data_IF_503625018492
#
_entry.id   IF_503625018492
#
_cell.length_a   1.000
_cell.length_b   1.000
_cell.length_c   1.000
_cell.angle_alpha   90.00
_cell.angle_beta   90.00
_cell.angle_gamma   90.00
#
_symmetry.space_group_name_H-M   'P 1'
#
loop_
_entity.id
_entity.type
_entity.pdbx_description
1 polymer ?
#
# COMPACT_ATOMS: atom_id res chain seq x y z
N UNK A 1 42.82 7.04 -0.37
CA UNK A 1 42.50 7.89 -2.26
C UNK A 1 41.41 8.57 -1.09
N UNK A 2 41.63 9.84 -1.25
CA UNK A 2 40.27 10.70 -1.27
C UNK A 2 38.95 10.48 -2.26
N UNK A 3 37.75 10.31 -1.96
CA UNK A 3 36.79 10.26 -2.58
C UNK A 3 36.10 11.43 -3.26
N UNK A 4 35.71 11.35 -4.76
CA UNK A 4 35.12 12.36 -5.28
C UNK A 4 33.99 12.90 -4.59
N UNK A 5 33.23 13.95 -5.32
CA UNK A 5 31.90 14.53 -4.36
C UNK A 5 31.24 13.55 -4.26
N UNK A 6 30.73 12.75 -5.89
CA UNK A 6 29.33 12.59 -6.44
C UNK A 6 29.61 11.21 -5.38
N UNK A 7 31.07 10.79 -5.06
CA UNK A 7 31.26 9.28 -4.19
C UNK A 7 30.76 9.35 -3.29
N UNK A 8 31.52 10.70 -2.58
CA UNK A 8 30.72 10.69 -0.83
C UNK A 8 29.15 10.61 -1.36
N UNK A 9 28.87 11.97 -2.16
CA UNK A 9 27.13 11.92 -1.86
C UNK A 9 26.92 10.75 -2.20
N UNK A 10 27.07 9.58 -3.01
CA UNK A 10 26.55 8.20 -2.87
C UNK A 10 26.43 7.79 -1.49
N UNK A 11 27.86 7.31 -1.15
CA UNK A 11 27.96 7.05 0.64
C UNK A 11 26.76 7.49 1.29
N UNK A 12 26.54 9.05 1.01
CA UNK A 12 25.50 9.55 1.76
C UNK A 12 24.09 9.40 1.96
N UNK A 13 24.12 8.96 0.82
CA UNK A 13 22.86 9.04 0.22
C UNK A 13 22.50 6.89 0.67
N UNK A 14 23.20 6.46 0.49
CA UNK A 14 23.24 4.95 0.79
C UNK A 14 22.88 4.98 2.32
N UNK A 15 23.77 5.53 3.31
CA UNK A 15 23.12 5.43 4.50
C UNK A 15 22.30 5.88 5.17
N UNK A 16 21.85 6.83 4.50
CA UNK A 16 20.33 7.72 4.50
C UNK A 16 18.92 7.00 3.89
N UNK A 17 19.05 6.50 3.12
CA UNK A 17 17.90 5.67 2.58
C UNK A 17 17.99 4.40 3.81
N UNK A 18 18.76 4.07 4.17
CA UNK A 18 18.58 3.06 5.21
C UNK A 18 18.58 3.40 6.74
N UNK A 19 18.68 4.73 6.84
CA UNK A 19 17.83 5.03 8.25
C UNK A 19 16.60 5.27 8.14
N UNK A 20 16.11 5.82 6.53
CA UNK A 20 14.99 6.37 6.65
C UNK A 20 14.22 5.13 6.39
N UNK A 21 14.57 4.20 6.39
CA UNK A 21 13.93 2.77 5.72
C UNK A 21 13.53 2.41 7.32
N UNK A 22 14.10 2.72 8.11
CA UNK A 22 13.90 2.23 9.93
C UNK A 22 13.16 3.49 10.28
N UNK A 23 13.15 4.82 10.19
CA UNK A 23 12.45 5.29 10.47
C UNK A 23 11.21 5.33 10.29
N UNK A 24 10.95 5.14 9.20
CA UNK A 24 9.08 5.23 8.38
C UNK A 24 8.37 3.59 8.11
N UNK A 25 9.39 3.17 9.25
CA UNK A 25 8.99 1.32 9.10
C UNK A 25 7.39 1.81 10.14
N UNK A 26 6.17 1.53 9.63
CA UNK A 26 5.50 1.38 10.41
C UNK A 26 4.73 0.27 11.11
N UNK A 27 4.77 0.10 11.88
CA UNK A 27 4.66 -0.90 13.06
C UNK A 27 4.06 -0.29 14.42
N UNK A 28 2.75 -1.63 14.92
CA UNK A 28 2.39 -0.98 16.32
C UNK A 28 3.14 -1.25 16.86
N UNK A 29 3.40 -0.48 17.91
CA UNK A 29 4.27 -0.06 19.38
C UNK A 29 3.44 -0.11 20.43
N UNK A 30 2.14 -1.23 20.72
CA UNK A 30 1.35 -1.43 21.85
C UNK A 30 0.93 -2.50 22.18
N UNK A 31 -0.36 -2.75 22.92
CA UNK A 31 -1.61 -3.50 22.42
C UNK A 31 -2.64 -3.12 22.21
N UNK A 32 -3.68 -3.90 21.86
CA UNK A 32 -5.04 -3.91 21.55
C UNK A 32 -5.82 -3.87 22.95
N UNK A 33 -6.71 -2.78 23.24
CA UNK A 33 -8.00 -3.51 24.12
C UNK A 33 -8.92 -3.16 22.99
N UNK A 34 -9.60 -4.50 23.32
CA UNK A 34 -11.21 -4.76 22.93
C UNK A 34 -11.98 -3.19 23.13
N UNK A 35 -12.90 -3.07 22.07
CA UNK A 35 -13.84 -1.30 22.40
C UNK A 35 -12.83 0.29 22.71
N UNK A 36 -11.52 -0.28 22.53
CA UNK A 36 -10.95 1.14 22.70
C UNK A 36 -9.97 1.92 21.20
N UNK A 37 -11.14 2.09 20.16
CA UNK A 37 -10.67 3.04 19.24
C UNK A 37 -9.49 4.03 19.39
N UNK A 38 -8.47 3.55 18.09
CA UNK A 38 -7.56 5.03 17.99
C UNK A 38 -7.80 6.10 18.25
N UNK A 39 -7.60 7.17 18.99
CA UNK A 39 -7.89 8.19 18.37
C UNK A 39 -7.46 8.86 17.35
N UNK A 40 -7.93 9.91 16.84
CA UNK A 40 -7.95 10.53 15.25
C UNK A 40 -6.55 10.63 14.91
N UNK A 41 -6.45 11.56 16.02
CA UNK A 41 -3.83 11.69 16.04
C UNK A 41 -3.40 10.44 15.57
N UNK A 42 -3.86 9.44 15.99
CA UNK A 42 -3.20 7.78 16.16
C UNK A 42 -3.85 7.43 15.27
N UNK A 43 -4.69 7.69 13.97
CA UNK A 43 -4.71 7.17 13.09
C UNK A 43 -4.08 7.99 11.54
N UNK A 44 -3.25 9.07 11.89
CA UNK A 44 -2.63 10.01 10.94
C UNK A 44 -1.42 8.76 10.36
N UNK A 45 -0.64 8.02 10.83
CA UNK A 45 -0.11 7.41 10.59
C UNK A 45 -0.45 6.27 9.72
N UNK A 46 -1.46 5.48 9.72
CA UNK A 46 -2.28 4.19 8.98
C UNK A 46 -2.84 5.34 7.90
N UNK A 47 -3.71 6.85 8.15
CA UNK A 47 -3.77 7.39 7.36
C UNK A 47 -3.29 7.65 5.66
N UNK A 48 -1.53 7.85 6.39
CA UNK A 48 -0.58 8.32 5.89
C UNK A 48 0.11 7.33 4.38
N UNK A 49 -0.17 6.07 5.24
CA UNK A 49 -0.05 4.73 4.48
C UNK A 49 -0.72 4.24 3.22
N UNK A 50 -2.08 4.72 3.78
CA UNK A 50 -3.45 4.38 3.37
C UNK A 50 -3.40 5.55 1.88
N UNK A 51 -2.80 6.71 1.82
CA UNK A 51 -2.77 8.14 1.10
C UNK A 51 -1.45 7.50 0.29
N UNK A 52 -0.69 6.84 0.26
CA UNK A 52 0.54 6.50 -0.48
C UNK A 52 0.60 5.02 -1.55
N UNK A 53 -1.08 4.82 -2.00
CA UNK A 53 -1.00 3.25 -2.96
C UNK A 53 -2.01 4.40 -4.03
N UNK A 54 -1.62 4.13 -5.20
CA UNK A 54 -3.23 4.65 -6.19
C UNK A 54 -3.63 3.32 -5.59
N UNK A 55 -5.20 3.77 -6.07
CA UNK A 55 -5.69 2.99 -6.71
C UNK A 55 -6.82 3.19 -7.74
N UNK A 56 -6.24 2.63 -8.58
CA UNK A 56 -6.72 2.45 -10.29
C UNK A 56 -8.24 2.52 -10.30
N UNK A 57 -8.87 1.58 -10.00
CA UNK A 57 -10.28 0.80 -10.04
C UNK A 57 -11.30 2.22 -9.18
N UNK A 58 -10.85 2.76 -8.31
CA UNK A 58 -11.31 4.21 -7.92
C UNK A 58 -10.93 5.62 -8.23
N UNK A 59 -10.14 5.43 -9.41
CA UNK A 59 -9.34 6.61 -9.99
C UNK A 59 -8.99 7.89 -9.31
N UNK A 60 -7.95 6.96 -7.82
CA UNK A 60 -7.67 7.81 -6.60
C UNK A 60 -6.39 7.80 -6.98
N UNK A 61 -5.32 8.59 -7.00
CA UNK A 61 -3.91 8.83 -7.39
C UNK A 61 -3.09 8.71 -5.77
N UNK A 62 -2.11 8.45 -5.33
CA UNK A 62 -1.18 8.39 -3.91
C UNK A 62 -1.04 10.14 -4.34
N UNK A 63 -0.96 10.15 -2.55
CA UNK A 63 -0.51 11.22 -2.68
C UNK A 63 1.16 11.55 -2.74
N UNK A 64 1.96 10.55 -2.67
CA UNK A 64 3.37 10.35 -3.40
C UNK A 64 3.53 11.04 -4.56
N UNK A 65 2.17 10.04 -5.07
CA UNK A 65 2.16 10.33 -6.83
C UNK A 65 1.77 12.10 -7.56
N UNK A 66 1.24 12.30 -6.76
CA UNK A 66 0.20 13.66 -6.98
C UNK A 66 1.61 14.66 -6.51
N UNK A 67 2.53 14.71 -5.47
CA UNK A 67 3.10 15.43 -5.16
C UNK A 67 4.67 15.61 -5.81
N UNK A 68 4.76 14.56 -6.11
CA UNK A 68 6.04 14.43 -7.41
C UNK A 68 5.66 14.67 -8.92
N UNK A 69 4.31 14.53 -9.11
CA UNK A 69 4.28 15.59 -10.17
C UNK A 69 4.40 16.94 -10.46
N UNK A 70 3.81 17.33 -9.08
CA UNK A 70 2.97 18.91 -9.36
C UNK A 70 5.00 19.51 -9.24
N UNK A 71 6.00 18.69 -9.22
CA UNK A 71 7.18 19.27 -9.50
C UNK A 71 7.85 18.58 -10.97
N UNK A 72 7.14 18.11 -11.97
CA UNK A 72 7.68 17.54 -12.96
C UNK A 72 8.46 16.12 -12.81
N UNK A 73 8.18 15.35 -11.52
CA UNK A 73 9.00 13.94 -11.56
C UNK A 73 7.46 12.95 -11.49
N UNK A 74 8.34 11.95 -11.80
CA UNK A 74 7.84 10.30 -11.35
C UNK A 74 8.11 9.66 -10.49
N UNK A 75 7.11 9.56 -9.85
CA UNK A 75 7.29 8.30 -8.47
C UNK A 75 7.96 7.46 -8.72
N UNK A 76 8.54 6.56 -9.71
CA UNK A 76 8.75 5.34 -9.58
C UNK A 76 10.36 5.60 -9.89
N UNK A 77 10.61 6.41 -10.72
CA UNK A 77 11.54 6.86 -10.90
C UNK A 77 12.54 7.52 -9.53
N UNK A 78 11.73 8.10 -8.62
CA UNK A 78 12.48 8.73 -7.23
C UNK A 78 12.41 7.64 -6.36
N UNK A 79 11.90 6.38 -6.36
CA UNK A 79 11.78 5.33 -5.48
C UNK A 79 13.14 4.26 -6.37
N UNK A 80 13.75 4.40 -7.74
CA UNK A 80 14.86 3.87 -8.24
C UNK A 80 15.74 4.73 -7.91
N UNK A 81 15.44 6.09 -7.99
CA UNK A 81 16.93 7.00 -7.48
C UNK A 81 17.20 6.64 -5.93
N UNK A 82 16.10 6.23 -5.33
CA UNK A 82 16.49 6.31 -3.76
C UNK A 82 17.06 4.73 -3.73
N UNK A 83 16.78 3.96 -4.27
CA UNK A 83 17.48 2.60 -3.54
C UNK A 83 18.38 2.54 -4.60
N UNK A 84 19.64 3.57 -5.64
CA UNK A 84 20.64 3.48 -5.76
C UNK A 84 21.26 3.76 -5.12
N UNK A 85 20.84 5.22 -4.31
CA UNK A 85 21.50 5.84 -2.95
C UNK A 85 21.94 7.30 -3.78
N UNK A 86 21.10 7.57 -4.59
CA UNK A 86 20.99 9.12 -5.35
C UNK A 86 20.62 9.89 -4.43
N UNK A 87 21.76 11.14 -3.71
CA UNK A 87 21.57 11.37 -2.67
C UNK A 87 19.98 12.91 -2.59
N UNK A 88 19.94 13.05 -3.90
CA UNK A 88 19.24 14.03 -4.41
C UNK A 88 17.32 13.61 -4.36
N UNK A 89 17.58 12.07 -4.78
CA UNK A 89 16.37 11.53 -4.91
C UNK A 89 15.82 10.88 -3.42
N UNK A 90 17.30 10.36 -2.31
CA UNK A 90 17.12 10.36 -1.14
C UNK A 90 15.76 11.13 -0.41
N UNK A 91 16.55 12.20 -0.25
CA UNK A 91 16.49 13.71 -0.10
C UNK A 91 14.64 14.03 -0.21
N UNK A 92 14.77 14.03 -1.59
CA UNK A 92 13.61 14.47 -2.10
C UNK A 92 12.53 13.06 -1.87
N UNK A 93 12.53 12.27 -1.35
CA UNK A 93 11.68 11.06 -1.20
C UNK A 93 11.17 11.82 0.69
N UNK A 94 12.21 11.90 0.98
CA UNK A 94 12.07 12.01 2.22
C UNK A 94 11.20 13.85 2.69
N UNK A 95 11.29 14.83 1.14
CA UNK A 95 10.30 15.90 1.21
C UNK A 95 8.83 15.42 1.20
N UNK A 96 8.66 14.90 -0.03
CA UNK A 96 7.40 14.20 0.14
C UNK A 96 6.83 13.39 0.67
N UNK A 97 7.41 12.37 2.00
CA UNK A 97 7.19 11.67 3.04
C UNK A 97 6.64 12.91 4.36
N UNK A 98 7.06 13.79 3.86
CA UNK A 98 6.99 14.57 5.23
C UNK A 98 6.08 15.45 4.92
N UNK A 99 5.87 15.52 3.33
CA UNK A 99 4.98 17.01 3.39
C UNK A 99 3.67 15.92 3.17
N UNK A 100 3.55 14.94 3.18
CA UNK A 100 2.49 13.67 3.00
C UNK A 100 2.06 13.32 4.15
N UNK A 101 2.84 13.68 5.48
CA UNK A 101 2.48 13.49 7.10
C UNK A 101 1.77 14.69 7.56
N UNK A 102 2.28 15.78 7.30
CA UNK A 102 1.88 17.04 7.19
C UNK A 102 0.90 17.61 6.35
N UNK A 103 0.11 17.08 5.31
CA UNK A 103 -1.17 17.64 4.87
C UNK A 103 -1.83 16.81 5.18
N UNK A 104 -2.19 15.62 5.31
CA UNK A 104 -2.81 14.67 6.27
C UNK A 104 -2.87 14.61 8.02
N UNK A 105 -2.15 15.30 8.51
CA UNK A 105 -1.81 15.59 10.49
C UNK A 105 -2.77 17.00 9.86
N UNK A 106 -2.87 18.24 8.99
CA UNK A 106 -3.49 18.89 8.51
C UNK A 106 -5.05 18.83 8.87
N UNK A 107 -5.19 18.00 7.95
CA UNK A 107 -6.59 17.24 7.06
C UNK A 107 -7.52 16.84 8.82
N UNK A 108 -6.51 15.69 9.43
CA UNK A 108 -7.22 15.32 11.05
C UNK A 108 -7.34 16.39 11.64
N UNK A 109 -6.22 17.15 11.73
CA UNK A 109 -6.64 18.56 12.74
C UNK A 109 -7.92 19.46 12.54
N UNK A 110 -8.12 19.56 11.30
CA UNK A 110 -9.37 20.50 11.02
C UNK A 110 -10.44 19.23 11.23
N UNK A 111 -10.46 18.11 11.12
CA UNK A 111 -12.03 17.43 11.11
C UNK A 111 -12.64 16.69 12.47
N UNK A 112 -11.57 16.98 13.54
CA UNK A 112 -11.51 16.58 14.60
C UNK A 112 -12.14 17.80 15.86
N UNK A 113 -13.06 17.60 16.51
CA UNK A 113 -13.14 18.37 17.80
C UNK A 113 -11.97 18.19 19.09
N UNK A 114 -12.17 19.14 19.55
CA UNK A 114 -11.02 19.59 21.06
C UNK A 114 -11.12 18.31 22.15
N UNK A 115 -11.82 17.16 21.98
CA UNK A 115 -11.85 15.83 22.49
C UNK A 115 -11.29 14.61 21.65
N UNK A 116 -10.96 15.45 20.54
CA UNK A 116 -10.21 14.24 19.40
C UNK A 116 -10.95 13.39 18.61
N UNK A 117 -12.74 13.73 18.95
CA UNK A 117 -13.40 12.97 18.19
C UNK A 117 -13.33 13.56 16.59
N UNK A 118 -13.87 12.63 15.56
CA UNK A 118 -14.08 12.52 14.31
C UNK A 118 -15.59 13.41 14.18
N UNK A 119 -15.75 14.55 13.47
CA UNK A 119 -17.17 15.23 13.65
C UNK A 119 -17.33 15.57 12.24
N UNK A 120 -18.25 14.90 11.61
CA UNK A 120 -18.95 15.06 10.41
C UNK A 120 -18.49 15.65 9.35
N UNK A 121 -17.26 15.13 8.96
CA UNK A 121 -16.23 14.78 7.90
C UNK A 121 -16.69 15.38 6.81
N UNK A 122 -17.80 14.19 5.94
CA UNK A 122 -18.89 15.08 5.32
C UNK A 122 -19.70 16.66 5.27
N UNK A 123 -20.06 17.21 5.95
CA UNK A 123 -20.49 18.18 6.08
C UNK A 123 -19.50 19.62 6.23
N UNK A 124 -18.39 18.97 6.95
CA UNK A 124 -17.04 20.07 6.87
C UNK A 124 -16.10 19.42 5.39
N UNK A 125 -16.53 19.03 5.06
CA UNK A 125 -15.73 18.72 3.30
C UNK A 125 -16.65 19.81 2.62
N UNK A 126 -17.93 19.45 2.48
CA UNK A 126 -19.13 20.31 1.89
C UNK A 126 -18.82 21.90 1.79
N UNK A 127 -18.71 22.31 3.29
CA UNK A 127 -18.65 23.55 3.96
C UNK A 127 -16.80 24.10 3.01
N UNK A 128 -16.26 23.24 3.28
CA UNK A 128 -14.71 23.50 3.01
C UNK A 128 -14.67 23.40 1.04
N UNK A 129 -15.39 23.01 0.47
CA UNK A 129 -15.43 23.12 -0.84
C UNK A 129 -16.61 24.44 -1.40
N UNK A 130 -17.34 24.59 -0.79
CA UNK A 130 -18.56 25.75 -0.71
C UNK A 130 -18.26 26.97 -0.93
N UNK A 131 -17.16 27.57 0.64
CA UNK A 131 -17.15 29.01 0.73
C UNK A 131 -15.93 29.43 0.46
N UNK A 132 -14.81 29.12 -0.78
CA UNK A 132 -13.98 29.58 -1.24
C UNK A 132 -12.90 29.68 -0.27
N UNK A 133 -13.09 29.07 0.67
CA UNK A 133 -11.70 28.58 2.24
C UNK A 133 -11.11 27.76 1.15
N UNK A 134 -9.61 28.11 1.36
CA UNK A 134 -8.47 27.41 1.07
C UNK A 134 -8.63 25.74 1.65
N UNK A 135 -8.48 24.66 1.56
CA UNK A 135 -8.52 23.55 1.94
C UNK A 135 -7.69 23.13 2.86
N UNK A 136 -7.51 22.75 3.88
CA UNK A 136 -6.62 22.47 5.15
C UNK A 136 -5.03 21.77 4.27
N UNK A 137 -5.17 20.85 3.95
CA UNK A 137 -4.06 20.15 3.10
C UNK A 137 -3.28 21.17 1.99
N UNK A 138 -4.15 21.80 1.39
CA UNK A 138 -3.66 22.49 0.37
C UNK A 138 -2.98 23.46 0.81
N UNK A 139 -3.14 24.21 2.24
CA UNK A 139 -2.65 25.38 2.75
C UNK A 139 -1.38 25.11 3.27
N UNK A 140 -1.24 23.91 3.42
CA UNK A 140 0.13 23.19 4.34
C UNK A 140 0.76 23.04 2.68
N UNK A 141 0.53 22.18 2.00
CA UNK A 141 1.09 21.97 1.02
C UNK A 141 1.73 23.94 0.48
N UNK A 142 1.24 24.54 0.13
CA UNK A 142 1.37 25.71 -0.17
C UNK A 142 2.83 26.28 0.23
N UNK A 143 3.29 26.08 1.79
CA UNK A 143 4.33 26.17 2.47
C UNK A 143 5.14 25.55 2.23
N UNK A 144 5.05 24.39 0.97
CA UNK A 144 6.01 23.58 0.58
C UNK A 144 6.42 23.64 -0.82
N UNK A 145 7.45 22.80 -1.22
CA UNK A 145 7.73 23.01 -2.52
C UNK A 145 6.76 22.27 -3.75
N UNK A 146 5.49 21.79 -3.12
CA UNK A 146 4.35 20.73 -3.41
C UNK A 146 3.42 21.46 -3.81
N UNK A 147 3.50 23.16 -3.88
CA UNK A 147 2.65 24.28 -4.05
C UNK A 147 1.47 24.18 -5.41
N UNK A 148 2.52 23.21 -6.27
CA UNK A 148 0.75 23.15 -7.58
C UNK A 148 0.70 21.54 -7.48
N UNK A 149 0.19 20.64 -6.30
CA UNK A 149 -0.17 19.67 -6.70
C UNK A 149 -1.78 20.03 -6.92
N UNK A 150 -2.09 18.91 -8.09
CA UNK A 150 -3.27 18.96 -8.65
C UNK A 150 -4.40 19.00 -7.93
N UNK A 151 -5.06 19.81 -7.69
CA UNK A 151 -6.25 20.05 -6.50
C UNK A 151 -7.60 19.13 -6.49
N UNK A 152 -7.87 18.71 -7.77
CA UNK A 152 -8.99 17.76 -8.19
C UNK A 152 -8.39 16.61 -7.50
N UNK A 153 -7.37 16.22 -7.96
CA UNK A 153 -6.49 14.89 -7.12
C UNK A 153 -6.64 15.01 -5.84
N UNK A 154 -5.89 16.23 -5.63
CA UNK A 154 -6.08 15.95 -3.83
C UNK A 154 -7.37 16.21 -3.06
N UNK A 155 -8.74 16.56 -3.49
CA UNK A 155 -10.22 16.54 -3.35
C UNK A 155 -10.60 14.60 -3.45
N UNK A 156 -10.19 14.08 -4.16
CA UNK A 156 -10.61 12.67 -4.64
C UNK A 156 -10.14 11.80 -3.43
N UNK A 157 -8.59 12.12 -3.08
CA UNK A 157 -7.88 11.45 -2.55
C UNK A 157 -8.51 11.60 -0.99
N UNK A 158 -8.23 13.29 -0.48
CA UNK A 158 -8.88 13.50 0.88
C UNK A 158 -9.97 13.02 1.13
N UNK A 159 -11.14 13.58 0.58
CA UNK A 159 -12.87 12.57 0.44
C UNK A 159 -13.00 11.39 0.90
N UNK A 160 -11.77 10.41 0.46
CA UNK A 160 -11.57 8.99 0.61
C UNK A 160 -10.72 8.62 1.48
N UNK A 161 -9.80 9.85 2.17
CA UNK A 161 -9.14 9.25 3.23
C UNK A 161 -9.87 10.04 4.51
N UNK A 162 -11.19 11.09 4.27
CA UNK A 162 -12.18 11.41 4.67
C UNK A 162 -12.97 10.19 5.14
N UNK A 163 -13.57 9.08 4.94
CA UNK A 163 -14.24 7.69 4.66
C UNK A 163 -13.49 7.06 5.38
N UNK A 164 -11.90 6.73 5.00
CA UNK A 164 -11.02 5.84 5.86
C UNK A 164 -11.30 6.28 7.03
N UNK A 165 -10.75 7.73 7.96
CA UNK A 165 -10.78 7.72 8.67
C UNK A 165 -11.86 7.35 9.84
N UNK A 166 -12.85 7.78 9.11
CA UNK A 166 -14.48 7.49 9.68
C UNK A 166 -14.32 6.25 10.23
N UNK A 167 -13.82 5.15 9.08
CA UNK A 167 -14.01 3.78 9.60
C UNK A 167 -12.98 3.36 10.48
N UNK A 168 -11.76 3.78 10.33
CA UNK A 168 -10.51 3.73 11.22
C UNK A 168 -10.73 3.85 13.06
N UNK A 169 -11.57 4.94 13.33
CA UNK A 169 -11.65 5.44 14.63
C UNK A 169 -13.13 4.48 15.15
N UNK A 170 -14.05 4.11 14.81
CA UNK A 170 -15.35 3.29 14.40
C UNK A 170 -15.29 2.50 15.87
N UNK A 171 -15.96 2.71 16.86
CA UNK A 171 -16.50 1.74 18.05
C UNK A 171 -17.38 0.59 17.69
N UNK A 172 -16.73 -0.58 17.40
CA UNK A 172 -18.11 -1.26 17.06
C UNK A 172 -17.76 -2.41 17.81
N UNK A 173 -16.87 -3.16 17.79
CA UNK A 173 -16.32 -4.24 18.53
C UNK A 173 -17.21 -4.83 19.87
N UNK A 174 -17.49 -4.20 20.78
CA UNK A 174 -18.01 -4.39 21.97
C UNK A 174 -19.68 -4.62 21.56
N UNK A 175 -20.10 -3.72 20.96
CA UNK A 175 -21.57 -3.81 20.16
C UNK A 175 -21.64 -5.22 19.60
N UNK A 176 -20.53 -5.79 18.29
CA UNK A 176 -20.80 -6.88 17.63
C UNK A 176 -20.72 -7.98 18.46
N UNK A 177 -19.85 -7.76 19.77
CA UNK A 177 -20.01 -9.13 20.29
C UNK A 177 -21.05 -9.05 20.84
N UNK A 178 -21.93 -8.02 21.99
CA UNK A 178 -23.29 -8.30 22.45
C UNK A 178 -24.25 -8.81 21.41
N UNK A 179 -24.34 -8.52 20.47
CA UNK A 179 -24.91 -8.95 19.45
C UNK A 179 -24.95 -10.30 19.22
N UNK A 180 -23.26 -11.20 18.70
CA UNK A 180 -23.15 -12.56 18.37
C UNK A 180 -23.99 -12.99 20.12
N UNK A 181 -23.61 -12.58 21.72
CA UNK A 181 -24.11 -12.92 22.72
C UNK A 181 -26.02 -13.28 22.65
N UNK A 182 -26.47 -12.08 21.90
CA UNK A 182 -28.33 -12.01 22.18
C UNK A 182 -28.29 -13.02 20.89
N UNK A 183 -27.79 -14.01 20.27
CA UNK A 183 -27.93 -14.70 18.90
C UNK A 183 -28.38 -14.02 18.15
N UNK A 184 -28.15 -12.60 17.62
CA UNK A 184 -28.05 -11.99 16.61
C UNK A 184 -27.23 -12.20 15.27
N UNK A 185 -27.44 -11.55 14.23
CA UNK A 185 -26.62 -11.61 13.30
C UNK A 185 -25.57 -10.90 13.23
N UNK A 186 -24.35 -10.96 13.02
CA UNK A 186 -23.24 -10.37 12.77
C UNK A 186 -22.98 -9.98 11.77
N UNK A 187 -22.85 -8.68 11.57
CA UNK A 187 -22.09 -8.12 9.63
C UNK A 187 -20.82 -9.37 9.22
N UNK A 188 -21.03 -10.04 7.90
CA UNK A 188 -20.03 -9.96 7.77
C UNK A 188 -18.91 -9.27 7.08
N UNK A 189 -17.75 -9.39 7.11
CA UNK A 189 -16.51 -8.19 6.39
C UNK A 189 -14.86 -9.12 5.70
N UNK A 190 -14.50 -8.20 4.92
CA UNK A 190 -13.24 -9.19 4.38
C UNK A 190 -12.19 -8.74 5.73
N UNK A 191 -11.67 -10.00 6.09
CA UNK A 191 -10.46 -9.73 6.99
C UNK A 191 -9.29 -9.63 5.57
N UNK A 192 -8.16 -8.84 6.17
CA UNK A 192 -7.41 -8.32 5.50
C UNK A 192 -6.09 -7.13 5.98
N UNK A 193 -5.35 -6.34 5.08
CA UNK A 193 -4.51 -5.52 5.47
C UNK A 193 -5.38 -4.04 5.65
N UNK A 194 -5.29 -2.95 6.03
CA UNK A 194 -6.59 -2.19 5.92
C UNK A 194 -5.69 -1.17 5.28
N UNK A 195 -4.39 -1.14 5.15
CA UNK A 195 -3.47 0.39 4.53
C UNK A 195 -4.14 -0.59 3.11
N UNK A 196 -3.89 -1.69 2.82
CA UNK A 196 -4.17 -2.02 1.26
C UNK A 196 -5.66 -1.78 0.77
N UNK A 197 -6.50 -2.71 1.54
CA UNK A 197 -7.76 -2.81 1.85
C UNK A 197 -8.26 -1.95 3.00
N UNK A 198 -9.04 -0.48 2.26
CA UNK A 198 -9.64 0.07 3.49
C UNK A 198 -10.94 -0.66 4.01
N UNK A 199 -11.97 -1.47 2.95
CA UNK A 199 -13.17 -1.94 3.50
C UNK A 199 -12.86 -3.07 4.52
N UNK A 200 -11.87 -3.25 4.84
CA UNK A 200 -11.36 -4.42 6.19
C UNK A 200 -11.91 -3.85 7.67
N UNK A 201 -12.03 -2.37 6.98
CA UNK A 201 -12.54 -1.25 7.98
C UNK A 201 -13.98 -1.06 7.93
N UNK A 202 -14.90 -0.73 8.86
CA UNK A 202 -14.67 -0.45 10.30
C UNK A 202 -14.64 -2.76 11.08
N UNK A 203 -13.61 -2.08 12.33
CA UNK A 203 -14.05 -3.66 13.19
C UNK A 203 -15.12 -4.11 13.69
N UNK A 204 -15.24 -5.02 14.11
CA UNK A 204 -16.45 -5.95 14.84
C UNK A 204 -17.34 -6.76 13.53
N UNK A 205 -16.81 -7.15 12.90
CA UNK A 205 -17.64 -7.66 11.75
C UNK A 205 -16.94 -9.49 11.93
N UNK A 206 -17.63 -9.76 11.66
CA UNK A 206 -17.55 -11.32 11.33
C UNK A 206 -17.04 -11.94 9.95
N UNK A 207 -15.25 -11.55 10.37
CA UNK A 207 -14.40 -11.94 8.77
C UNK A 207 -14.21 -12.90 8.51
N UNK A 208 -14.00 -12.65 6.92
CA UNK A 208 -13.78 -13.95 6.13
C UNK A 208 -12.36 -13.58 5.48
N UNK A 209 -12.30 -14.83 4.95
CA UNK A 209 -10.99 -13.92 3.71
C UNK A 209 -11.86 -13.73 1.90
N UNK A 210 -11.26 -14.74 1.17
CA UNK A 210 -12.08 -14.04 -0.40
C UNK A 210 -12.32 -15.17 -1.23
N UNK A 211 -12.95 -15.20 -2.31
CA UNK A 211 -13.17 -16.44 -3.16
C UNK A 211 -11.71 -16.59 -3.55
N UNK A 212 -11.43 -18.27 -3.22
CA UNK A 212 -9.75 -18.45 -3.82
C UNK A 212 -10.23 -18.33 -5.67
N UNK A 213 -11.15 -17.90 -5.97
CA UNK A 213 -11.24 -18.22 -7.66
C UNK A 213 -10.61 -16.65 -8.32
N UNK A 214 -10.92 -15.57 -7.26
CA UNK A 214 -10.38 -14.43 -7.69
C UNK A 214 -9.46 -13.81 -7.49
N UNK A 215 -8.44 -14.62 -7.43
CA UNK A 215 -6.73 -14.34 -6.84
C UNK A 215 -6.31 -15.03 -8.05
N UNK A 216 -5.01 -14.84 -9.22
CA UNK A 216 -4.27 -13.16 -8.59
C UNK A 216 -5.46 -12.46 -9.08
N UNK A 217 -5.32 -11.07 -8.89
CA UNK A 217 -5.79 -10.04 -9.76
C UNK A 217 -5.00 -9.82 -10.20
N UNK A 218 -5.49 -8.64 -11.63
CA UNK A 218 -4.29 -7.84 -12.46
C UNK A 218 -3.57 -6.51 -12.02
N UNK A 219 -3.92 -6.42 -10.98
CA UNK A 219 -2.73 -5.32 -9.89
C UNK A 219 -2.31 -6.20 -9.43
N UNK A 220 -2.27 -7.69 -8.89
CA UNK A 220 -1.25 -8.54 -8.07
C UNK A 220 -0.42 -9.05 -9.14
N UNK A 221 -0.97 -9.30 -10.59
CA UNK A 221 0.03 -9.90 -11.41
C UNK A 221 1.01 -8.49 -11.59
N UNK A 222 0.63 -7.54 -11.77
CA UNK A 222 1.83 -6.18 -12.25
C UNK A 222 2.38 -6.06 -11.11
N UNK A 223 2.06 -5.79 -9.81
CA UNK A 223 3.37 -6.20 -8.50
C UNK A 223 4.13 -7.01 -8.40
N UNK A 224 3.53 -8.49 -8.64
CA UNK A 224 4.50 -9.80 -8.83
C UNK A 224 5.50 -9.52 -9.91
N UNK A 225 5.45 -9.21 -11.47
CA UNK A 225 6.32 -8.66 -12.05
C UNK A 225 7.38 -7.51 -11.51
N UNK A 226 6.86 -6.74 -11.04
CA UNK A 226 7.91 -5.94 -10.76
C UNK A 226 8.96 -6.27 -9.41
N UNK A 227 8.60 -7.32 -8.45
CA UNK A 227 9.42 -7.99 -7.33
C UNK A 227 9.86 -8.73 -8.32
N UNK A 228 9.62 -9.77 -9.15
CA UNK A 228 10.35 -10.99 -9.87
C UNK A 228 11.48 -10.41 -10.22
N UNK A 229 11.43 -8.86 -11.20
CA UNK A 229 12.24 -8.57 -11.81
C UNK A 229 13.29 -7.91 -11.21
N UNK A 230 13.18 -7.51 -10.26
CA UNK A 230 13.57 -6.96 -8.83
C UNK A 230 15.09 -8.18 -8.25
N UNK A 231 14.09 -9.18 -7.89
CA UNK A 231 14.62 -10.51 -7.30
C UNK A 231 15.84 -10.64 -8.16
N UNK A 232 15.72 -10.98 -9.37
CA UNK A 232 15.90 -11.57 -10.43
C UNK A 232 17.96 -10.94 -10.73
N UNK A 233 17.33 -9.18 -10.62
CA UNK A 233 18.33 -8.80 -10.83
C UNK A 233 19.44 -8.43 -10.04
N UNK A 234 18.35 -8.43 -8.79
CA UNK A 234 19.59 -8.58 -7.62
C UNK A 234 20.34 -9.79 -7.36
N UNK A 235 19.49 -11.24 -7.79
CA UNK A 235 20.67 -12.58 -7.94
C UNK A 235 21.46 -12.45 -9.07
N UNK A 236 21.38 -11.94 -9.95
CA UNK A 236 22.35 -11.58 -11.27
C UNK A 236 23.31 -10.67 -10.48
N UNK A 237 23.31 -9.68 -10.27
CA UNK A 237 24.40 -8.56 -9.87
C UNK A 237 25.47 -9.28 -8.62
N UNK A 238 24.88 -10.50 -7.95
CA UNK A 238 25.31 -10.91 -6.40
C UNK A 238 26.24 -12.30 -7.34
N UNK A 239 25.88 -12.40 -8.56
CA UNK A 239 25.93 -13.83 -8.88
C UNK A 239 26.84 -14.03 -10.59
N UNK A 240 27.37 -12.88 -10.72
CA UNK A 240 28.36 -12.59 -12.15
C UNK A 240 27.59 -12.30 -13.31
N UNK A 241 26.82 -12.31 -13.19
CA UNK A 241 25.40 -11.63 -14.30
C UNK A 241 24.67 -12.86 -14.54
N UNK A 242 24.54 -13.99 -13.87
CA UNK A 242 23.73 -15.02 -14.32
C UNK A 242 22.18 -15.29 -13.45
N UNK A 243 21.38 -15.92 -14.37
CA UNK A 243 19.89 -16.19 -13.60
C UNK A 243 20.52 -17.89 -12.36
N UNK A 244 19.54 -17.12 -11.34
CA UNK A 244 19.57 -18.66 -10.36
C UNK A 244 18.79 -19.49 -11.81
N UNK A 245 19.22 -21.17 -11.52
CA UNK A 245 18.25 -22.08 -12.24
C UNK A 245 17.00 -22.18 -11.06
N UNK A 246 17.05 -22.26 -10.14
CA UNK A 246 15.73 -22.68 -9.00
C UNK A 246 15.85 -21.77 -8.05
N UNK A 247 14.79 -21.25 -7.92
CA UNK A 247 14.35 -20.54 -6.21
C UNK A 247 13.27 -21.27 -5.40
N UNK A 248 13.82 -21.68 -4.51
CA UNK A 248 12.93 -21.89 -2.96
C UNK A 248 12.10 -20.83 -2.57
N UNK A 249 10.60 -21.19 -2.34
CA UNK A 249 9.99 -20.03 -2.02
C UNK A 249 8.78 -20.67 -0.59
N UNK A 250 7.94 -19.99 0.11
CA UNK A 250 6.84 -20.32 0.65
C UNK A 250 5.65 -19.71 0.24
N UNK A 251 4.56 -20.21 0.03
CA UNK A 251 3.13 -19.82 -0.30
C UNK A 251 2.71 -19.37 1.49
N UNK A 252 1.90 -18.61 1.89
CA UNK A 252 1.11 -18.68 2.78
C UNK A 252 -0.19 -18.02 2.83
N UNK A 253 -0.93 -18.98 3.02
CA UNK A 253 -2.35 -17.97 2.90
C UNK A 253 -3.12 -16.45 2.84
N UNK A 254 -2.20 -16.67 4.11
CA UNK A 254 -2.60 -15.10 4.92
C UNK A 254 -1.85 -14.18 4.08
N UNK A 255 -0.87 -13.85 3.70
CA UNK A 255 -0.31 -12.88 1.80
C UNK A 255 -1.20 -12.59 0.78
N UNK A 256 -1.36 -14.51 0.80
CA UNK A 256 -1.83 -14.27 -0.73
C UNK A 256 -3.81 -13.22 -0.22
N UNK A 257 -4.36 -13.72 0.64
CA UNK A 257 -5.75 -13.08 0.88
C UNK A 257 -4.99 -11.47 1.15
N UNK A 258 -4.25 -10.65 1.51
CA UNK A 258 -4.20 -8.80 1.92
C UNK A 258 -4.04 -8.65 0.67
N UNK A 259 -2.69 -9.40 -0.31
CA UNK A 259 -2.58 -8.73 -1.29
C UNK A 259 -3.31 -9.42 -2.60
N UNK A 260 -4.04 -10.31 -2.65
CA UNK A 260 -4.72 -10.89 -4.14
C UNK A 260 -3.96 -11.24 -4.56
N UNK A 261 -3.40 -12.27 -4.04
CA UNK A 261 -2.28 -13.39 -4.90
C UNK A 261 -0.71 -12.80 -5.48
N UNK A 262 -0.71 -11.79 -4.88
CA UNK A 262 0.88 -11.18 -5.19
C UNK A 262 1.81 -12.27 -5.11
N UNK A 263 2.13 -13.01 -4.08
CA UNK A 263 3.41 -14.08 -4.02
C UNK A 263 3.08 -14.94 -4.80
N UNK A 264 1.47 -15.79 -5.27
CA UNK A 264 1.24 -16.60 -5.61
C UNK A 264 1.73 -16.06 -7.64
N UNK A 265 1.10 -15.05 -7.54
CA UNK A 265 1.61 -14.49 -9.09
C UNK A 265 3.46 -14.26 -9.18
N UNK A 266 3.63 -14.27 -8.27
CA UNK A 266 5.44 -14.24 -8.78
C UNK A 266 5.79 -15.60 -8.64
N UNK A 267 5.04 -16.75 -8.52
CA UNK A 267 5.52 -17.96 -8.72
C UNK A 267 5.30 -18.06 -10.15
N UNK A 268 4.36 -17.96 -10.69
CA UNK A 268 3.53 -18.05 -11.52
C UNK A 268 4.60 -16.82 -12.76
N UNK A 269 4.85 -16.21 -12.51
CA UNK A 269 5.55 -15.11 -13.38
C UNK A 269 7.26 -15.90 -13.02
N UNK A 270 7.64 -16.76 -12.41
CA UNK A 270 8.61 -17.19 -12.32
C UNK A 270 9.15 -17.61 -13.26
N UNK A 271 8.14 -19.15 -13.24
CA UNK A 271 8.37 -20.11 -14.43
C UNK A 271 7.71 -19.55 -15.90
N UNK A 272 7.18 -18.07 -16.11
CA UNK A 272 6.41 -17.71 -17.21
C UNK A 272 5.46 -18.07 -17.77
N UNK A 273 4.20 -18.67 -16.55
CA UNK A 273 2.90 -18.85 -16.89
C UNK A 273 1.74 -17.08 -16.32
N UNK A 274 0.72 -17.44 -17.24
CA UNK A 274 0.06 -15.82 -16.50
C UNK A 274 -1.40 -17.17 -15.98
N UNK A 275 -1.97 -16.55 -15.08
CA UNK A 275 -3.85 -16.99 -14.98
C UNK A 275 -4.80 -16.31 -16.13
N UNK A 276 -5.43 -17.28 -16.36
CA UNK A 276 -6.81 -16.77 -16.92
C UNK A 276 -8.01 -16.97 -16.19
N UNK A 277 -8.70 -15.47 -16.68
CA UNK A 277 -9.89 -15.61 -16.02
C UNK A 277 -11.21 -15.91 -17.17
N UNK A 278 -12.19 -16.81 -16.62
CA UNK A 278 -13.38 -17.22 -17.43
C UNK A 278 -14.32 -15.61 -17.05
N UNK A 279 -15.22 -15.62 -18.53
CA UNK A 279 -15.97 -14.97 -18.72
C UNK A 279 -17.23 -14.07 -17.40
N UNK A 280 -16.81 -14.97 -16.31
CA UNK A 280 -17.55 -14.52 -14.80
C UNK A 280 -16.12 -14.15 -13.67
N UNK A 281 -15.15 -14.09 -13.88
CA UNK A 281 -13.88 -13.00 -13.87
C UNK A 281 -13.46 -14.45 -13.22
N UNK A 282 -13.67 -15.92 -12.77
CA UNK A 282 -13.26 -16.73 -12.22
C UNK A 282 -11.54 -17.26 -12.71
N UNK A 283 -10.25 -17.07 -11.69
CA UNK A 283 -8.93 -17.37 -11.88
C UNK A 283 -9.42 -18.93 -11.84
N UNK A 284 -9.27 -19.99 -13.54
CA UNK A 284 -9.17 -21.57 -12.86
C UNK A 284 -8.63 -22.24 -14.31
N UNK A 285 -7.72 -21.62 -15.08
CA UNK A 285 -6.79 -21.43 -16.18
C UNK A 285 -5.24 -21.25 -15.80
N UNK A 286 -4.57 -21.95 -16.27
CA UNK A 286 -2.81 -20.75 -16.78
C UNK A 286 -2.48 -21.24 -18.05
N UNK A 287 -2.08 -20.20 -18.22
CA UNK A 287 -1.19 -20.35 -20.03
C UNK A 287 -0.01 -19.79 -19.75
N UNK A 288 0.93 -20.29 -20.43
CA UNK A 288 2.34 -19.75 -20.74
C UNK A 288 2.39 -19.32 -21.73
N UNK A 289 3.26 -18.53 -20.93
CA UNK A 289 4.27 -16.70 -21.68
C UNK A 289 4.87 -16.86 -22.85
N UNK A 290 5.26 -16.66 -23.70
CA UNK A 290 6.06 -16.92 -24.91
C UNK A 290 7.14 -16.53 -24.51
N UNK A 291 8.98 -16.98 -24.79
CA UNK A 291 9.98 -16.47 -24.04
C UNK A 291 10.78 -15.22 -24.72
N UNK A 292 9.52 -14.91 -25.42
CA UNK A 292 9.71 -13.70 -26.56
C UNK A 292 9.42 -12.25 -25.30
N UNK A 293 7.95 -12.63 -25.03
CA UNK A 293 6.95 -11.92 -23.54
C UNK A 293 8.07 -12.15 -22.66
N UNK A 294 8.31 -13.13 -22.16
CA UNK A 294 9.18 -13.50 -20.86
C UNK A 294 10.44 -12.54 -20.81
N UNK A 295 11.25 -12.44 -21.85
CA UNK A 295 12.63 -11.57 -21.91
C UNK A 295 13.49 -12.28 -21.00
N UNK A 296 13.47 -13.60 -20.62
CA UNK A 296 14.61 -14.04 -19.93
C UNK A 296 14.37 -15.99 -19.58
N UNK A 297 14.80 -16.68 -19.57
CA UNK A 297 15.25 -18.01 -19.26
C UNK A 297 13.68 -18.49 -18.16
N UNK A 298 12.75 -19.33 -17.66
CA UNK A 298 12.39 -19.88 -16.91
C UNK A 298 12.93 -19.98 -16.12
N UNK A 299 12.30 -20.02 -14.85
CA UNK A 299 13.30 -20.31 -13.46
C UNK A 299 12.57 -21.45 -13.06
N UNK A 300 13.20 -22.56 -12.41
CA UNK A 300 12.65 -23.25 -12.01
C UNK A 300 12.08 -23.05 -10.17
N UNK A 301 11.27 -23.89 -9.81
CA UNK A 301 10.50 -23.34 -8.78
C UNK A 301 10.54 -24.45 -7.67
N UNK A 302 11.08 -24.25 -6.39
CA UNK A 302 10.34 -25.45 -5.21
C UNK A 302 9.30 -24.49 -4.73
N UNK A 303 8.08 -24.97 -4.13
CA UNK A 303 7.37 -24.06 -3.47
C UNK A 303 6.88 -25.17 -2.40
N UNK A 304 7.03 -24.34 -1.04
CA UNK A 304 6.59 -24.90 -0.16
C UNK A 304 5.01 -24.06 0.32
N UNK A 305 4.41 -24.93 0.04
CA UNK A 305 2.45 -24.47 0.54
C UNK A 305 2.24 -24.66 2.25
N UNK A 306 2.40 -23.33 2.70
CA UNK A 306 1.85 -24.00 4.36
C UNK A 306 0.11 -24.13 4.08
N UNK A 307 0.23 -25.31 5.34
CA UNK A 307 -0.81 -26.02 5.56
C UNK A 307 -2.37 -25.33 5.37
N UNK A 308 -2.14 -23.84 5.51
CA UNK A 308 -3.55 -22.79 5.48
C UNK A 308 -3.39 -22.57 3.86
N UNK A 309 -2.33 -22.48 3.66
CA UNK A 309 -2.89 -22.04 2.23
C UNK A 309 -3.43 -23.51 1.37
N UNK A 310 -2.94 -24.61 1.57
CA UNK A 310 -3.23 -25.60 0.71
C UNK A 310 -4.82 -26.02 1.45
N UNK A 311 -5.56 -25.20 2.33
CA UNK A 311 -6.70 -25.85 3.21
C UNK A 311 -7.76 -24.45 2.33
N UNK A 312 -6.77 -23.22 2.15
CA UNK A 312 -7.44 -21.91 1.52
C UNK A 312 -7.47 -22.35 -0.19
N UNK A 313 -6.76 -22.39 -0.77
CA UNK A 313 -5.98 -22.33 -2.37
C UNK A 313 -5.56 -22.92 -2.37
N UNK A 314 -5.93 -24.83 -2.39
CA UNK A 314 -5.32 -25.89 -3.11
C UNK A 314 -5.71 -25.78 -4.58
N UNK A 315 -6.57 -24.88 -4.93
CA UNK A 315 -6.86 -24.39 -6.11
C UNK A 315 -5.95 -23.63 -6.70
N UNK A 316 -5.06 -23.27 -6.56
CA UNK A 316 -3.94 -22.52 -7.06
C UNK A 316 -3.06 -23.08 -6.89
#
# INVERSE_FOLDING_TARGET
>A
TQLSSDERDLVVGNIYRKIMEIESRLLPCGLHVIGEPPSAMEAVATLVNIASLDRAEEGIRSLPSILAESINRDIQDIYRGNDKGILDDVELLRQITEASRGAISAFVDRTTNKRGQVVDVAEKLGTMFGFGLMEPWVQYLYKTRFLNADKEQLRTLFTYLGECLRLVVADNELGSLKQALEGSYVEPGPGGDPIRNPKVLPTGKNIHALDPQAIPTAAALESAKIVVDRLLERQKADNGGKYPETVALVLWGTDNIKTYGESLAQVMWMVGVRPVADTFGRVNKVEPVSLEELGRPRIDVVVNCSGVFRDLFINQ
#
